data_IF_802258894172
#
_entry.id   IF_802258894172
#
_cell.length_a   1.000
_cell.length_b   1.000
_cell.length_c   1.000
_cell.angle_alpha   90.00
_cell.angle_beta   90.00
_cell.angle_gamma   90.00
#
_symmetry.space_group_name_H-M   'P 1'
#
loop_
_entity.id
_entity.type
_entity.pdbx_description
1 polymer ?
#
# COMPACT_ATOMS: atom_id res chain seq x y z
N UNK A 1 -35.44 -44.14 -51.71
CA UNK A 1 -35.61 -43.97 -50.15
C UNK A 1 -33.36 -43.53 -49.82
N UNK A 2 -33.81 -42.22 -49.24
CA UNK A 2 -32.57 -41.28 -49.09
C UNK A 2 -33.06 -40.56 -48.05
N UNK A 3 -31.81 -41.27 -46.73
CA UNK A 3 -31.80 -41.32 -45.60
C UNK A 3 -30.72 -40.08 -45.09
N UNK A 4 -31.31 -39.03 -44.49
CA UNK A 4 -30.75 -37.84 -43.98
C UNK A 4 -30.04 -38.45 -43.23
N UNK A 5 -28.88 -38.01 -42.77
CA UNK A 5 -27.78 -37.87 -41.35
C UNK A 5 -27.83 -36.26 -41.26
N UNK A 6 -28.86 -36.24 -40.35
CA UNK A 6 -28.56 -34.93 -39.43
C UNK A 6 -27.64 -35.16 -38.83
N UNK A 7 -26.46 -34.10 -38.56
CA UNK A 7 -24.74 -34.20 -37.81
C UNK A 7 -25.80 -32.99 -36.95
N UNK A 8 -25.42 -33.85 -35.68
CA UNK A 8 -25.65 -32.77 -34.73
C UNK A 8 -24.23 -31.91 -33.95
N UNK A 9 -24.14 -30.60 -34.37
CA UNK A 9 -23.18 -29.65 -33.88
C UNK A 9 -23.48 -28.93 -32.89
N UNK A 10 -23.39 -29.47 -31.55
CA UNK A 10 -23.92 -28.91 -30.46
C UNK A 10 -23.48 -29.97 -29.41
N UNK A 11 -21.98 -29.79 -28.66
CA UNK A 11 -22.45 -28.66 -27.35
C UNK A 11 -20.55 -28.46 -26.80
N UNK A 12 -19.79 -27.85 -28.16
CA UNK A 12 -18.30 -27.43 -27.83
C UNK A 12 -18.55 -26.18 -26.87
N UNK A 13 -19.12 -25.01 -27.03
CA UNK A 13 -19.52 -24.10 -26.71
C UNK A 13 -19.75 -23.95 -24.72
N UNK A 14 -20.42 -24.87 -24.69
CA UNK A 14 -21.31 -24.87 -23.18
C UNK A 14 -19.90 -25.65 -22.19
N UNK A 15 -19.30 -25.85 -22.79
CA UNK A 15 -18.14 -26.68 -21.66
C UNK A 15 -16.98 -25.06 -21.47
N UNK A 16 -16.74 -24.63 -22.43
CA UNK A 16 -15.77 -23.75 -22.35
C UNK A 16 -16.51 -22.81 -21.21
N UNK A 17 -17.51 -22.30 -20.86
CA UNK A 17 -18.38 -21.78 -20.14
C UNK A 17 -18.02 -21.72 -18.53
N UNK A 18 -18.14 -22.72 -17.94
CA UNK A 18 -18.19 -23.77 -17.00
C UNK A 18 -17.30 -23.64 -17.08
N UNK A 19 -15.88 -24.07 -17.22
CA UNK A 19 -14.41 -24.06 -16.72
C UNK A 19 -14.10 -22.88 -16.91
N UNK A 20 -14.48 -21.93 -17.34
CA UNK A 20 -13.81 -20.62 -16.70
C UNK A 20 -14.68 -20.29 -15.91
N UNK A 21 -15.77 -20.18 -15.61
CA UNK A 21 -16.58 -19.69 -14.45
C UNK A 21 -16.29 -20.89 -12.57
N UNK A 22 -15.79 -21.81 -13.69
CA UNK A 22 -15.13 -22.21 -11.99
C UNK A 22 -13.93 -22.44 -11.64
N UNK A 23 -12.81 -21.95 -12.59
CA UNK A 23 -11.53 -21.08 -12.28
C UNK A 23 -11.45 -19.80 -11.91
N UNK A 24 -12.16 -19.19 -12.18
CA UNK A 24 -12.85 -17.74 -11.14
C UNK A 24 -12.93 -17.83 -9.90
N UNK A 25 -14.18 -19.07 -9.66
CA UNK A 25 -14.67 -19.11 -8.50
C UNK A 25 -13.70 -19.85 -7.45
N UNK A 26 -12.32 -20.89 -8.28
CA UNK A 26 -11.72 -21.11 -7.46
C UNK A 26 -10.18 -19.81 -6.80
N UNK A 27 -10.36 -19.30 -8.07
CA UNK A 27 -9.75 -17.99 -7.58
C UNK A 27 -10.00 -17.19 -6.39
N UNK A 28 -11.55 -17.16 -6.52
CA UNK A 28 -11.91 -15.98 -5.80
C UNK A 28 -12.13 -16.51 -4.52
N UNK A 29 -11.47 -18.02 -4.13
CA UNK A 29 -11.43 -18.52 -2.27
C UNK A 29 -10.13 -18.85 -2.28
N UNK A 30 -9.50 -18.28 -3.23
CA UNK A 30 -7.71 -18.10 -2.59
C UNK A 30 -7.85 -16.81 -1.67
N UNK A 31 -6.27 -17.10 -0.75
CA UNK A 31 -6.41 -15.64 0.07
C UNK A 31 -5.42 -15.63 -0.69
N UNK A 32 -4.93 -13.80 -0.04
CA UNK A 32 -3.91 -13.20 -0.59
C UNK A 32 -2.85 -13.67 -0.72
N UNK A 33 -2.12 -14.40 0.34
CA UNK A 33 -1.20 -15.19 -0.12
C UNK A 33 -1.22 -16.42 -1.77
N UNK A 34 -2.00 -17.22 -1.60
CA UNK A 34 -2.03 -17.80 -2.38
C UNK A 34 -2.22 -17.14 -3.87
N UNK A 35 -2.67 -16.29 -4.29
CA UNK A 35 -3.31 -15.46 -5.00
C UNK A 35 -1.90 -14.82 -6.15
N UNK A 36 -1.12 -15.61 -6.90
CA UNK A 36 -0.65 -15.06 -7.97
C UNK A 36 -1.06 -13.95 -9.11
N UNK A 37 -0.20 -13.11 -9.57
CA UNK A 37 -1.02 -12.51 -10.11
C UNK A 37 -1.35 -12.82 -11.67
N UNK A 38 -2.78 -12.24 -12.26
CA UNK A 38 -2.41 -13.05 -13.40
C UNK A 38 -2.01 -11.76 -14.37
N UNK A 39 -0.72 -11.82 -14.93
CA UNK A 39 -0.15 -11.06 -16.23
C UNK A 39 -0.75 -10.60 -17.20
N UNK A 40 -1.36 -11.90 -17.92
CA UNK A 40 -2.50 -11.68 -18.80
C UNK A 40 -3.63 -10.44 -18.86
N UNK A 41 -4.37 -10.49 -17.73
CA UNK A 41 -5.46 -9.50 -17.42
C UNK A 41 -4.30 -8.02 -16.70
N UNK A 42 -3.83 -8.18 -15.70
CA UNK A 42 -2.62 -7.01 -15.59
C UNK A 42 -2.41 -5.84 -16.68
N UNK A 43 -1.84 -6.62 -17.75
CA UNK A 43 -1.32 -6.00 -19.11
C UNK A 43 -2.57 -5.89 -20.12
N UNK A 44 -3.45 -6.48 -19.83
CA UNK A 44 -4.78 -6.07 -20.56
C UNK A 44 -5.33 -4.54 -19.47
N UNK A 45 -5.81 -5.06 -18.50
CA UNK A 45 -5.80 -3.37 -17.91
C UNK A 45 -5.30 -2.66 -18.32
N UNK A 46 -4.23 -2.54 -17.82
CA UNK A 46 -2.82 -1.85 -18.05
C UNK A 46 -2.34 -0.72 -19.86
N UNK A 47 -3.10 -1.39 -20.53
CA UNK A 47 -3.29 -1.30 -21.87
C UNK A 47 -3.94 -0.07 -22.68
N UNK A 48 -5.10 -0.98 -21.73
CA UNK A 48 -6.27 -0.04 -21.70
C UNK A 48 -6.85 1.31 -20.77
N UNK A 49 -5.61 1.56 -20.10
CA UNK A 49 -5.69 3.04 -19.27
C UNK A 49 -5.29 4.13 -20.02
N UNK A 50 -5.78 5.28 -20.36
CA UNK A 50 -5.03 6.46 -20.61
C UNK A 50 -3.86 6.87 -19.81
N UNK A 51 -3.74 7.82 -20.33
CA UNK A 51 -2.13 7.94 -19.42
C UNK A 51 -2.54 8.86 -18.16
N UNK A 52 -3.76 9.57 -18.31
CA UNK A 52 -5.00 10.50 -17.19
C UNK A 52 -5.17 9.28 -16.25
N UNK A 53 -5.58 8.00 -16.52
CA UNK A 53 -5.88 7.01 -15.73
C UNK A 53 -4.70 6.44 -15.07
N UNK A 54 -3.67 6.13 -15.77
CA UNK A 54 -2.20 5.68 -15.12
C UNK A 54 -1.63 6.83 -13.99
N UNK A 55 -1.58 7.71 -14.17
CA UNK A 55 -0.99 8.82 -13.37
C UNK A 55 -2.05 8.88 -11.95
N UNK A 56 -3.44 8.61 -12.20
CA UNK A 56 -4.31 8.64 -10.53
C UNK A 56 -3.92 7.72 -10.33
N UNK A 57 -3.91 6.33 -10.93
CA UNK A 57 -3.45 5.12 -10.10
C UNK A 57 -2.11 5.16 -9.22
N UNK A 58 -0.97 6.21 -9.13
CA UNK A 58 -0.02 6.09 -8.35
C UNK A 58 -0.53 7.32 -7.17
N UNK A 59 -1.86 7.71 -7.21
CA UNK A 59 -2.12 8.54 -6.29
C UNK A 59 -3.13 7.86 -5.25
N UNK A 60 -2.38 8.00 -3.58
CA UNK A 60 -2.83 7.25 -2.33
C UNK A 60 -3.38 8.72 -1.71
N UNK A 61 -4.45 9.00 -1.87
CA UNK A 61 -4.94 10.28 -1.24
C UNK A 61 -6.67 10.09 -0.52
N UNK A 62 -6.59 11.18 0.21
CA UNK A 62 -7.97 11.67 0.76
C UNK A 62 -9.24 10.96 0.03
N UNK A 63 -10.16 11.02 1.10
CA UNK A 63 -11.51 10.12 0.29
C UNK A 63 -12.14 11.48 0.04
N UNK A 64 -11.94 11.59 -1.38
CA UNK A 64 -12.28 12.76 -2.30
C UNK A 64 -13.15 12.37 -3.71
N UNK A 65 -14.17 12.80 -3.75
CA UNK A 65 -14.98 12.55 -5.03
C UNK A 65 -14.43 13.60 -6.57
N UNK A 66 -13.85 13.15 -7.43
CA UNK A 66 -13.57 14.81 -8.46
C UNK A 66 -15.09 15.38 -8.66
N UNK A 67 -15.57 16.84 -8.71
CA UNK A 67 -16.32 17.23 -9.25
C UNK A 67 -17.03 16.46 -10.14
N UNK A 68 -16.82 15.97 -11.21
CA UNK A 68 -17.65 15.02 -11.71
C UNK A 68 -17.84 13.48 -11.47
N UNK A 69 -17.37 13.23 -10.15
CA UNK A 69 -17.76 12.33 -9.90
C UNK A 69 -17.19 10.98 -10.10
N UNK A 70 -16.03 11.11 -10.94
CA UNK A 70 -14.98 9.89 -11.38
C UNK A 70 -13.86 9.70 -10.00
N UNK A 71 -13.97 8.25 -10.13
CA UNK A 71 -12.18 8.35 -8.80
C UNK A 71 -11.32 7.96 -9.79
N UNK A 72 -10.31 8.48 -9.86
CA UNK A 72 -9.24 8.36 -10.91
C UNK A 72 -7.83 7.59 -9.64
N UNK A 73 -8.23 8.26 -8.64
CA UNK A 73 -6.80 7.48 -7.62
C UNK A 73 -6.55 6.12 -7.62
N UNK A 74 -5.77 5.43 -7.53
CA UNK A 74 -4.90 3.93 -7.11
C UNK A 74 -5.86 3.68 -5.73
N UNK A 75 -5.38 4.85 -4.89
CA UNK A 75 -6.20 4.52 -3.28
C UNK A 75 -6.78 5.15 -2.81
N UNK A 76 -7.69 5.47 -1.42
CA UNK A 76 -8.45 6.21 -0.77
C UNK A 76 -7.83 5.66 0.65
N UNK A 77 -6.95 6.78 1.03
CA UNK A 77 -6.52 6.91 2.90
C UNK A 77 -7.74 7.42 3.82
N UNK A 78 -7.67 6.62 4.72
CA UNK A 78 -8.94 6.39 5.81
C UNK A 78 -7.99 7.33 7.47
N UNK A 79 -8.47 8.16 7.70
CA UNK A 79 -7.73 8.54 8.41
C UNK A 79 -8.75 8.28 10.05
N UNK A 80 -8.42 8.48 10.85
CA UNK A 80 -9.49 8.12 12.50
C UNK A 80 -10.57 9.44 12.33
N UNK A 81 -10.41 10.85 11.90
CA UNK A 81 -11.58 11.64 12.10
C UNK A 81 -12.40 10.60 10.79
N UNK A 82 -12.37 10.33 9.29
CA UNK A 82 -13.10 9.90 8.58
C UNK A 82 -13.71 8.40 9.14
N UNK A 83 -13.38 7.86 9.96
CA UNK A 83 -14.06 6.17 10.75
C UNK A 83 -14.78 6.12 11.78
N UNK A 84 -14.78 7.63 12.02
CA UNK A 84 -15.48 8.12 13.67
C UNK A 84 -17.16 7.59 13.72
N UNK A 85 -17.09 7.57 12.22
CA UNK A 85 -19.00 6.97 11.66
C UNK A 85 -18.51 6.14 10.89
N UNK A 86 -18.75 4.67 11.04
CA UNK A 86 -18.37 3.65 10.48
C UNK A 86 -19.06 3.04 9.23
N UNK A 87 -20.33 3.11 9.96
CA UNK A 87 -22.00 3.77 8.67
C UNK A 87 -21.35 4.50 7.50
N UNK A 88 -20.77 5.47 7.70
CA UNK A 88 -20.86 6.50 6.76
C UNK A 88 -19.56 5.97 6.00
N UNK A 89 -18.25 5.61 6.79
CA UNK A 89 -17.28 5.11 6.14
C UNK A 89 -17.44 4.27 5.08
N UNK A 90 -18.42 2.95 5.56
CA UNK A 90 -18.60 2.05 4.81
C UNK A 90 -19.69 2.57 3.53
N UNK A 91 -20.45 3.42 3.63
CA UNK A 91 -21.27 3.94 2.35
C UNK A 91 -19.86 4.66 1.27
N UNK A 92 -19.51 5.59 1.49
CA UNK A 92 -18.84 6.00 1.22
C UNK A 92 -17.47 5.03 0.34
N UNK A 93 -17.00 3.89 1.17
CA UNK A 93 -16.97 3.03 0.30
C UNK A 93 -16.72 2.11 -0.49
N UNK A 94 -18.34 2.23 -0.32
CA UNK A 94 -19.05 1.18 -1.26
C UNK A 94 -19.40 1.94 -2.57
N UNK A 95 -19.54 3.12 -2.31
CA UNK A 95 -19.93 4.25 -3.65
C UNK A 95 -18.76 4.97 -4.26
N UNK A 96 -17.87 4.82 -3.85
CA UNK A 96 -16.32 5.41 -4.33
C UNK A 96 -16.04 3.68 -5.35
N UNK A 97 -15.98 2.77 -4.94
CA UNK A 97 -15.87 1.12 -5.36
C UNK A 97 -16.82 1.24 -6.85
N UNK A 98 -17.87 1.77 -6.46
CA UNK A 98 -18.83 1.56 -7.71
C UNK A 98 -18.80 2.12 -8.85
N UNK A 99 -18.24 3.33 -8.42
CA UNK A 99 -17.47 4.26 -9.56
C UNK A 99 -16.73 4.70 -10.42
N UNK A 100 -15.49 3.78 -9.41
CA UNK A 100 -14.32 3.30 -9.76
C UNK A 100 -14.08 2.46 -11.30
N UNK A 101 -13.51 2.99 -12.19
CA UNK A 101 -12.92 2.27 -13.30
C UNK A 101 -12.19 1.05 -12.66
N UNK A 102 -11.46 1.71 -12.32
CA UNK A 102 -10.09 -0.21 -11.41
C UNK A 102 -10.50 0.43 -9.94
N UNK A 103 -11.17 -0.51 -8.93
CA UNK A 103 -11.20 -0.23 -7.70
C UNK A 103 -9.93 0.34 -7.16
N UNK A 104 -10.34 1.32 -5.87
CA UNK A 104 -9.01 2.02 -5.66
C UNK A 104 -8.24 0.80 -3.93
N UNK A 105 -6.91 1.03 -3.81
CA UNK A 105 -6.95 0.74 -2.59
C UNK A 105 -7.86 1.26 -1.45
N UNK A 106 -8.64 0.80 -0.69
CA UNK A 106 -8.67 1.28 0.55
C UNK A 106 -8.00 1.43 2.06
N UNK A 107 -6.97 2.43 2.29
CA UNK A 107 -5.95 2.19 3.20
C UNK A 107 -6.22 3.13 4.26
N UNK A 108 -5.46 2.40 5.80
CA UNK A 108 -5.82 2.99 6.93
C UNK A 108 -4.58 2.60 7.77
N UNK A 109 -4.57 3.11 8.76
CA UNK A 109 -3.04 3.06 9.59
C UNK A 109 -3.66 2.53 10.63
N UNK A 110 -3.61 1.30 10.97
CA UNK A 110 -4.15 0.09 11.92
C UNK A 110 -2.96 -0.50 12.65
N UNK A 111 -1.84 0.34 13.96
CA UNK A 111 -0.57 -0.25 14.29
C UNK A 111 -1.11 -0.77 15.86
N UNK A 112 -1.96 -0.17 16.51
CA UNK A 112 -2.04 -0.41 17.64
C UNK A 112 -2.15 0.73 18.80
N UNK A 113 -2.58 0.55 19.91
CA UNK A 113 -2.65 1.53 21.36
C UNK A 113 -3.94 2.67 20.31
N UNK A 114 -3.16 3.53 20.77
CA UNK A 114 -3.24 5.20 20.02
C UNK A 114 -3.53 5.17 18.63
N UNK A 115 -2.23 4.20 18.22
CA UNK A 115 -2.40 4.42 16.31
C UNK A 115 -3.37 3.67 15.61
N UNK A 116 -4.73 3.03 16.53
CA UNK A 116 -5.23 2.08 15.55
C UNK A 116 -6.28 3.43 15.56
N UNK A 117 -6.51 3.77 13.87
CA UNK A 117 -7.86 4.83 13.41
C UNK A 117 -9.19 3.94 13.40
N UNK A 118 -8.99 2.71 13.36
CA UNK A 118 -10.21 2.16 13.49
C UNK A 118 -11.14 1.57 14.41
N UNK A 119 -10.41 2.42 16.00
CA UNK A 119 -10.96 2.42 17.26
C UNK A 119 -11.89 2.17 17.56
N UNK A 120 -12.93 3.00 17.53
CA UNK A 120 -14.47 2.46 17.48
C UNK A 120 -15.11 1.32 17.10
N UNK A 121 -14.50 0.12 16.11
CA UNK A 121 -14.33 -0.86 15.82
C UNK A 121 -14.72 -1.90 17.35
N UNK A 122 -15.60 -2.64 17.79
CA UNK A 122 -15.81 -3.54 19.06
C UNK A 122 -14.66 -4.41 19.09
N UNK A 123 -14.40 -5.24 17.35
CA UNK A 123 -13.26 -6.25 17.44
C UNK A 123 -12.24 -5.64 18.21
N UNK A 124 -11.60 -4.84 17.55
CA UNK A 124 -10.47 -4.07 17.51
C UNK A 124 -9.81 -2.84 18.80
N UNK A 125 -10.94 -2.48 19.59
CA UNK A 125 -10.99 -1.35 20.44
C UNK A 125 -9.95 -1.47 21.69
N UNK A 126 -9.41 -2.75 21.88
CA UNK A 126 -8.54 -3.15 22.57
C UNK A 126 -7.18 -3.67 22.59
N UNK A 127 -7.08 -3.06 20.65
CA UNK A 127 -5.83 -3.83 19.84
C UNK A 127 -4.29 -2.70 20.69
N UNK A 128 -3.59 -3.77 21.44
CA UNK A 128 -2.59 -3.34 22.07
C UNK A 128 -1.29 -2.86 21.09
N UNK A 129 -0.57 -1.90 21.93
CA UNK A 129 0.88 -1.14 21.12
C UNK A 129 1.84 -2.40 20.74
N UNK A 130 2.50 -2.01 19.79
CA UNK A 130 3.52 -3.50 19.19
C UNK A 130 4.25 -3.67 20.29
N UNK A 131 4.69 -2.77 21.38
CA UNK A 131 5.43 -3.07 22.28
C UNK A 131 4.50 -3.92 23.09
N UNK A 132 3.25 -3.84 22.96
CA UNK A 132 2.68 -5.18 23.97
C UNK A 132 2.67 -6.50 23.58
N UNK A 133 2.09 -6.10 22.17
CA UNK A 133 2.56 -7.58 21.16
C UNK A 133 3.54 -8.16 21.32
N UNK A 134 4.51 -7.56 21.58
CA UNK A 134 5.65 -8.29 21.20
C UNK A 134 6.03 -8.80 22.49
N UNK A 135 5.27 -8.97 23.86
CA UNK A 135 5.41 -9.92 24.86
C UNK A 135 4.58 -11.80 24.75
N UNK A 136 3.72 -11.12 23.78
CA UNK A 136 2.73 -12.45 23.54
C UNK A 136 3.21 -13.28 22.59
N UNK A 137 3.07 -14.71 22.49
CA UNK A 137 3.01 -15.92 21.95
C UNK A 137 2.66 -15.05 20.21
N UNK A 138 3.96 -16.07 19.24
CA UNK A 138 3.93 -15.78 17.63
C UNK A 138 1.73 -15.88 17.45
N UNK A 139 1.74 -16.94 17.79
CA UNK A 139 -0.19 -17.10 17.41
C UNK A 139 -1.02 -16.42 18.24
N UNK A 140 -0.56 -15.56 19.10
CA UNK A 140 -1.66 -13.86 19.57
C UNK A 140 -1.69 -13.02 18.66
N UNK A 141 -0.24 -12.16 18.64
CA UNK A 141 0.31 -11.70 17.63
C UNK A 141 -0.73 -11.66 16.41
N UNK A 142 -0.33 -13.36 15.60
CA UNK A 142 -1.06 -13.68 14.41
C UNK A 142 -2.55 -12.96 14.36
N UNK A 143 -3.30 -13.83 15.65
CA UNK A 143 -5.00 -14.13 16.08
C UNK A 143 -4.98 -12.16 16.20
N UNK A 144 -4.37 -11.60 16.34
CA UNK A 144 -4.77 -9.74 16.33
C UNK A 144 -4.92 -9.66 15.07
N UNK A 145 -3.23 -9.70 14.16
CA UNK A 145 -3.27 -9.35 12.70
C UNK A 145 -5.04 -9.86 11.76
N UNK A 146 -5.05 -10.88 12.25
CA UNK A 146 -6.56 -11.91 11.44
C UNK A 146 -8.00 -10.47 12.31
N UNK A 147 -7.87 -10.65 13.62
CA UNK A 147 -8.79 -9.63 14.33
C UNK A 147 -8.96 -8.62 13.34
N UNK A 148 -8.14 -7.76 13.31
CA UNK A 148 -7.44 -6.39 12.72
C UNK A 148 -8.15 -6.49 10.75
N UNK A 149 -7.62 -7.33 10.40
CA UNK A 149 -8.00 -7.73 8.89
C UNK A 149 -9.42 -7.75 8.67
N UNK A 150 -9.90 -8.72 9.89
CA UNK A 150 -11.38 -8.90 9.56
C UNK A 150 -12.23 -7.54 9.80
N UNK A 151 -12.32 -7.01 10.80
CA UNK A 151 -12.63 -5.42 11.17
C UNK A 151 -12.43 -4.50 10.51
N UNK A 152 -11.55 -4.20 9.48
CA UNK A 152 -11.17 -4.05 7.79
C UNK A 152 -12.23 -4.30 7.16
N UNK A 153 -11.55 -5.30 6.41
CA UNK A 153 -13.12 -6.28 5.41
C UNK A 153 -14.32 -5.78 6.19
N UNK A 154 -14.89 -5.90 7.14
CA UNK A 154 -16.11 -5.14 7.37
C UNK A 154 -16.58 -3.80 7.17
N UNK A 155 -15.60 -3.19 7.32
CA UNK A 155 -15.53 -1.79 6.77
C UNK A 155 -15.83 -1.69 5.45
N UNK A 156 -14.78 -2.80 4.92
CA UNK A 156 -14.94 -2.67 3.15
C UNK A 156 -12.63 -2.25 3.07
N UNK A 157 -12.25 -1.81 3.66
CA UNK A 157 -10.85 -1.57 3.68
C UNK A 157 -10.06 -2.73 3.27
N UNK A 158 -9.02 -2.60 2.65
CA UNK A 158 -8.20 -3.20 1.58
C UNK A 158 -6.53 -3.81 2.08
N UNK A 159 -6.38 -2.62 2.43
CA UNK A 159 -4.50 -2.48 2.76
C UNK A 159 -4.51 -1.51 4.15
N UNK A 160 -3.45 -2.31 4.89
CA UNK A 160 -3.50 -1.64 5.90
C UNK A 160 -2.12 -1.27 5.77
N UNK A 161 -1.35 0.62 6.56
CA UNK A 161 -0.52 1.00 6.56
C UNK A 161 0.38 0.53 7.90
N UNK A 162 0.73 -0.70 8.03
CA UNK A 162 0.95 -1.52 9.16
C UNK A 162 1.07 -3.01 8.89
N UNK A 163 2.20 -3.70 9.44
CA UNK A 163 2.80 -3.81 10.97
C UNK A 163 4.05 -2.38 10.69
N UNK A 164 4.91 -2.03 11.79
CA UNK A 164 5.86 -0.97 12.12
C UNK A 164 6.77 -2.42 11.84
N UNK A 165 8.67 -2.46 11.57
CA UNK A 165 9.35 -2.93 11.31
C UNK A 165 10.37 -2.13 11.53
N UNK A 166 9.86 -1.51 12.18
CA UNK A 166 11.57 -0.48 13.04
C UNK A 166 11.72 -1.28 13.89
N UNK A 167 13.89 -1.51 14.01
CA UNK A 167 13.64 -1.79 15.12
C UNK A 167 14.63 -0.65 16.34
N UNK A 168 13.78 -0.69 17.01
CA UNK A 168 13.94 0.55 18.23
C UNK A 168 14.07 0.07 19.56
N UNK A 169 15.31 0.37 20.23
CA UNK A 169 15.04 0.22 21.84
C UNK A 169 14.81 1.68 22.75
N UNK A 170 14.88 2.86 22.16
CA UNK A 170 15.13 4.00 22.38
C UNK A 170 14.20 4.87 20.99
N UNK A 171 14.30 5.88 21.65
CA UNK A 171 13.95 7.37 20.33
C UNK A 171 12.72 7.34 20.16
N UNK A 172 12.03 7.73 18.97
CA UNK A 172 10.59 8.32 18.23
C UNK A 172 9.55 6.85 18.87
N UNK A 173 10.31 5.59 17.73
CA UNK A 173 9.40 4.86 17.49
C UNK A 173 9.55 4.10 18.95
N UNK A 174 9.63 3.59 20.28
CA UNK A 174 10.20 2.84 21.12
C UNK A 174 9.43 3.98 21.99
N UNK A 175 9.70 5.50 21.89
CA UNK A 175 8.63 5.71 23.24
C UNK A 175 7.28 5.79 23.40
N UNK A 176 6.94 5.80 21.71
CA UNK A 176 5.33 5.79 21.55
C UNK A 176 4.43 4.73 21.80
N UNK A 177 5.50 3.36 21.68
CA UNK A 177 5.27 2.17 21.22
C UNK A 177 5.05 1.36 20.20
N UNK A 178 5.47 2.13 19.12
CA UNK A 178 5.43 1.65 17.80
C UNK A 178 6.20 0.47 17.38
N UNK A 179 7.28 0.66 17.75
CA UNK A 179 8.01 -0.41 17.70
C UNK A 179 8.12 -1.55 18.53
N UNK A 180 8.35 -3.31 18.24
CA UNK A 180 8.10 -4.04 18.73
C UNK A 180 9.09 -4.48 19.72
N UNK A 181 10.73 -4.09 19.32
CA UNK A 181 11.82 -4.22 19.87
C UNK A 181 12.86 -4.12 19.41
N UNK A 182 13.87 -3.09 20.05
CA UNK A 182 15.27 -3.22 19.72
C UNK A 182 16.18 -4.11 18.73
N UNK A 183 15.28 -5.83 19.21
CA UNK A 183 16.27 -6.68 18.88
C UNK A 183 15.59 -7.31 17.65
N UNK A 184 15.86 -7.22 16.45
CA UNK A 184 15.81 -7.42 15.48
C UNK A 184 15.29 -8.69 14.72
N UNK A 185 15.56 -10.09 15.92
CA UNK A 185 14.36 -11.07 15.35
C UNK A 185 13.28 -10.91 16.25
N UNK A 186 13.10 -10.17 17.16
CA UNK A 186 11.52 -9.97 18.03
C UNK A 186 11.10 -9.49 16.60
N UNK A 187 11.74 -8.20 16.58
CA UNK A 187 10.63 -7.64 14.85
C UNK A 187 10.76 -8.23 14.10
N UNK A 188 11.13 -9.35 13.05
CA UNK A 188 10.86 -10.00 12.47
C UNK A 188 9.64 -11.07 12.56
N UNK A 189 9.73 -11.94 14.16
CA UNK A 189 8.92 -12.86 14.40
C UNK A 189 7.78 -11.47 14.76
N UNK A 190 7.36 -11.05 15.37
CA UNK A 190 6.04 -9.90 16.07
C UNK A 190 5.48 -9.23 14.56
N UNK A 191 5.99 -8.91 14.07
CA UNK A 191 5.94 -7.88 13.16
C UNK A 191 5.09 -8.83 11.54
N UNK A 192 5.73 -10.34 11.34
CA UNK A 192 5.25 -10.78 10.39
C UNK A 192 4.45 -12.07 11.02
N UNK A 193 4.24 -12.24 12.31
CA UNK A 193 3.52 -12.71 12.61
C UNK A 193 2.13 -11.83 12.07
N UNK A 194 1.95 -10.31 12.49
CA UNK A 194 0.94 -10.10 12.79
C UNK A 194 0.68 -9.65 10.94
N UNK A 195 1.30 -9.61 10.21
CA UNK A 195 1.06 -9.44 8.72
C UNK A 195 0.57 -10.45 7.73
N UNK A 196 1.00 -11.76 8.86
CA UNK A 196 0.25 -13.37 8.10
C UNK A 196 -0.95 -12.74 8.47
N UNK A 197 -1.39 -12.39 9.48
CA UNK A 197 -2.86 -12.28 10.16
C UNK A 197 -3.60 -11.85 9.36
N UNK A 198 -3.34 -10.42 8.80
CA UNK A 198 -3.79 -9.45 8.15
C UNK A 198 -3.64 -10.38 6.48
N UNK A 199 -2.85 -11.06 5.96
CA UNK A 199 -3.24 -11.75 4.97
C UNK A 199 -3.91 -12.88 4.72
N UNK A 200 -4.01 -13.39 6.21
CA UNK A 200 -5.16 -14.35 6.20
C UNK A 200 -6.83 -13.93 6.10
N UNK A 201 -6.60 -12.74 6.37
CA UNK A 201 -8.34 -11.94 6.48
C UNK A 201 -8.17 -11.17 4.83
N UNK A 202 -7.34 -11.81 4.35
CA UNK A 202 -7.65 -10.78 2.88
C UNK A 202 -7.12 -9.31 2.82
N UNK A 203 -6.24 -8.80 3.49
CA UNK A 203 -5.59 -7.30 3.72
C UNK A 203 -4.65 -7.60 3.31
N UNK A 204 -3.59 -6.47 2.44
CA UNK A 204 -2.74 -6.01 2.32
C UNK A 204 -1.80 -5.49 3.16
N UNK A 205 -0.58 -6.00 3.50
CA UNK A 205 0.05 -5.51 4.91
C UNK A 205 1.44 -4.47 4.18
N UNK A 206 1.71 -2.98 4.98
CA UNK A 206 2.40 -2.69 4.46
C UNK A 206 3.65 -2.23 5.38
N UNK A 207 4.62 -2.67 5.35
CA UNK A 207 5.36 -2.64 5.91
C UNK A 207 6.39 -1.38 6.32
N UNK A 208 6.56 -0.19 7.58
CA UNK A 208 6.74 0.48 7.67
C UNK A 208 8.12 0.82 8.71
N UNK A 209 9.16 2.15 8.89
CA UNK A 209 8.96 2.79 7.33
C UNK A 209 10.68 2.41 6.84
N UNK A 210 10.43 1.90 5.53
CA UNK A 210 11.67 1.13 4.98
C UNK A 210 12.65 2.28 4.23
N UNK A 211 14.10 2.03 4.54
CA UNK A 211 14.40 0.91 5.05
C UNK A 211 14.35 0.85 6.42
N UNK A 212 14.16 1.80 7.42
CA UNK A 212 14.36 1.25 8.76
C UNK A 212 14.31 2.83 9.75
N UNK A 213 13.69 2.51 11.00
CA UNK A 213 14.23 3.96 11.98
C UNK A 213 14.83 4.25 12.67
N UNK A 214 15.61 3.21 13.36
CA UNK A 214 16.12 2.84 14.43
C UNK A 214 16.04 3.79 15.35
N UNK A 215 16.60 3.92 16.05
CA UNK A 215 16.65 4.76 16.98
C UNK A 215 16.55 6.59 17.45
N UNK A 216 16.05 6.57 16.56
CA UNK A 216 15.87 8.29 16.27
C UNK A 216 15.16 9.05 17.19
N UNK A 217 15.26 10.01 17.43
CA UNK A 217 14.20 10.72 18.79
C UNK A 217 13.79 11.42 18.09
N UNK A 218 14.00 11.94 16.58
CA UNK A 218 13.31 12.88 15.99
C UNK A 218 12.12 12.02 15.13
N UNK A 219 11.00 12.80 15.48
CA UNK A 219 9.66 12.49 14.55
C UNK A 219 9.32 12.97 12.81
N UNK A 220 10.02 11.98 12.44
CA UNK A 220 10.14 13.01 10.70
C UNK A 220 9.04 13.33 10.49
N UNK A 221 7.82 12.97 10.70
CA UNK A 221 6.78 13.73 10.29
C UNK A 221 7.02 15.61 10.65
N UNK A 222 7.74 15.92 11.56
CA UNK A 222 8.06 17.30 12.32
C UNK A 222 9.03 17.82 12.29
N UNK A 223 9.77 16.88 12.38
CA UNK A 223 11.71 17.02 12.14
C UNK A 223 12.58 16.96 11.12
N UNK A 224 13.68 17.26 10.83
CA UNK A 224 14.60 16.65 9.87
C UNK A 224 15.41 15.49 10.59
N UNK A 225 14.85 14.36 10.00
CA UNK A 225 15.65 13.25 10.18
C UNK A 225 16.62 12.42 9.44
N UNK A 226 18.05 12.13 9.96
CA UNK A 226 19.29 12.13 9.40
C UNK A 226 19.82 11.01 10.46
N UNK A 227 20.07 9.35 9.64
CA UNK A 227 21.27 8.74 9.62
C UNK A 227 22.18 8.65 9.49
N UNK A 228 23.79 7.91 9.97
CA UNK A 228 24.59 7.93 9.67
C UNK A 228 24.94 6.57 9.04
N UNK A 229 24.29 5.51 8.38
CA UNK A 229 24.20 4.34 8.26
C UNK A 229 25.22 4.39 6.77
N UNK A 230 25.80 2.98 7.29
CA UNK A 230 26.20 2.37 6.03
C UNK A 230 25.67 1.83 5.23
N UNK A 231 26.15 0.93 3.93
CA UNK A 231 25.05 0.08 3.21
C UNK A 231 24.93 -1.32 3.85
N UNK A 232 26.02 -1.52 4.39
CA UNK A 232 25.75 -2.88 5.18
C UNK A 232 24.22 -2.50 6.62
N UNK A 233 24.64 -1.77 7.49
CA UNK A 233 23.62 -1.14 7.88
C UNK A 233 22.11 -1.33 7.40
N UNK A 234 22.01 -0.51 6.58
CA UNK A 234 20.79 -0.13 5.40
C UNK A 234 20.01 -1.80 4.84
N UNK A 235 21.22 -2.43 4.61
CA UNK A 235 20.81 -4.20 4.01
C UNK A 235 20.13 -5.07 5.13
N UNK A 236 20.71 -4.21 6.49
CA UNK A 236 20.58 -5.82 7.27
C UNK A 236 19.22 -4.90 7.91
N UNK A 237 18.59 -3.38 8.33
CA UNK A 237 17.25 -3.06 8.50
C UNK A 237 16.36 -3.46 7.59
N UNK A 238 16.73 -3.41 6.41
CA UNK A 238 15.88 -3.84 5.34
C UNK A 238 15.22 -5.49 5.33
N UNK A 239 16.55 -6.45 5.64
CA UNK A 239 16.40 -7.41 5.60
C UNK A 239 15.56 -7.84 6.81
N UNK A 240 15.15 -6.92 7.88
CA UNK A 240 14.05 -7.21 8.96
C UNK A 240 12.38 -7.38 8.07
N UNK A 241 12.60 -6.29 7.14
CA UNK A 241 11.32 -6.30 6.10
C UNK A 241 10.71 -7.69 5.62
N UNK A 242 12.05 -8.25 4.56
CA UNK A 242 11.94 -9.17 3.98
C UNK A 242 11.62 -11.08 5.06
N UNK A 243 11.73 -10.49 5.76
CA UNK A 243 11.14 -11.13 7.04
C UNK A 243 9.52 -12.03 6.84
N UNK A 244 9.10 -10.79 6.09
CA UNK A 244 7.63 -11.09 5.96
C UNK A 244 7.54 -11.61 4.72
N UNK A 245 8.16 -11.83 3.50
CA UNK A 245 7.70 -12.27 2.18
C UNK A 245 7.48 -13.83 2.43
N UNK A 246 5.84 -13.89 1.73
CA UNK A 246 5.26 -13.20 1.02
C UNK A 246 4.01 -12.45 1.34
N UNK A 247 4.12 -12.32 2.92
CA UNK A 247 2.44 -11.67 3.35
C UNK A 247 2.60 -10.15 3.27
N UNK A 248 3.66 -9.63 3.20
CA UNK A 248 3.87 -8.39 2.22
C UNK A 248 2.67 -7.60 1.03
N UNK A 249 2.32 -6.62 1.37
CA UNK A 249 1.68 -5.94 -0.28
C UNK A 249 2.87 -5.24 -0.69
N UNK A 250 4.13 -4.25 0.10
CA UNK A 250 4.38 -3.22 -0.19
C UNK A 250 5.30 -2.96 1.43
N UNK A 251 5.99 -1.79 0.95
CA UNK A 251 6.39 -0.83 2.14
C UNK A 251 5.91 0.66 2.16
N UNK A 252 6.35 1.23 2.90
CA UNK A 252 6.41 2.47 2.99
C UNK A 252 7.38 2.92 3.38
N UNK A 253 8.22 4.11 2.37
CA UNK A 253 9.24 4.60 2.56
C UNK A 253 9.48 5.69 3.73
N UNK A 254 10.58 5.95 4.37
CA UNK A 254 10.59 6.53 5.44
C UNK A 254 11.33 7.74 4.95
N UNK A 255 10.73 8.97 5.35
CA UNK A 255 11.17 10.39 5.37
C UNK A 255 12.38 10.63 5.95
N UNK A 256 13.61 10.03 6.31
CA UNK A 256 14.52 10.11 6.50
C UNK A 256 15.79 10.31 5.88
N UNK A 257 16.65 11.06 5.80
CA UNK A 257 18.07 10.97 5.34
C UNK A 257 19.09 10.00 5.78
N UNK A 258 19.46 8.94 4.77
CA UNK A 258 20.77 7.96 5.04
C UNK A 258 21.65 8.88 4.43
N UNK A 259 22.88 8.72 4.80
CA UNK A 259 23.27 10.34 4.38
C UNK A 259 24.53 9.99 3.55
N UNK A 260 24.53 8.37 4.23
CA UNK A 260 25.72 7.27 2.97
C UNK A 260 25.28 7.51 1.40
N UNK A 261 23.80 7.44 1.25
CA UNK A 261 22.99 7.39 0.38
C UNK A 261 22.91 8.37 -0.49
N UNK A 262 22.90 9.82 -0.08
CA UNK A 262 22.74 10.85 -0.36
C UNK A 262 21.94 12.58 0.59
N UNK A 263 21.76 13.32 0.02
CA UNK A 263 21.38 14.45 1.06
C UNK A 263 19.77 14.22 1.53
N UNK A 264 19.39 13.17 0.34
CA UNK A 264 17.43 13.27 0.13
C UNK A 264 17.00 12.40 1.21
N UNK A 265 15.99 12.36 1.97
CA UNK A 265 14.99 11.46 2.47
C UNK A 265 15.19 10.17 1.62
N UNK A 266 14.72 8.86 2.56
CA UNK A 266 14.26 7.64 1.47
C UNK A 266 13.28 7.46 0.46
N UNK A 267 12.17 8.35 0.72
CA UNK A 267 11.16 8.80 -0.45
C UNK A 267 11.59 9.00 -1.46
N UNK A 268 13.10 10.03 -1.72
CA UNK A 268 13.56 10.65 -2.76
C UNK A 268 14.59 10.31 -3.23
N UNK A 269 15.15 8.75 -2.56
CA UNK A 269 16.49 8.59 -2.87
C UNK A 269 16.36 6.73 -3.64
N UNK A 270 17.07 7.36 -4.93
CA UNK A 270 16.05 6.30 -5.92
C UNK A 270 16.89 4.88 -5.76
N UNK A 271 18.04 5.16 -5.30
CA UNK A 271 18.93 3.48 -4.51
C UNK A 271 18.13 2.81 -3.62
N UNK A 272 17.51 3.65 -2.75
CA UNK A 272 16.56 3.06 -1.79
C UNK A 272 15.17 2.66 -2.33
N UNK A 273 14.43 3.06 -3.01
CA UNK A 273 13.33 2.86 -3.83
C UNK A 273 13.60 1.70 -4.40
N UNK A 274 14.38 1.40 -5.33
CA UNK A 274 15.18 0.30 -6.16
C UNK A 274 15.81 -0.89 -4.74
N UNK A 275 16.31 -0.90 -3.58
CA UNK A 275 16.44 -1.70 -2.62
C UNK A 275 14.93 -2.18 -2.47
N UNK A 276 13.85 -1.74 -2.36
CA UNK A 276 12.54 -2.34 -1.65
C UNK A 276 12.23 -2.81 -2.96
N UNK A 277 12.60 -2.62 -4.08
CA UNK A 277 11.96 -3.45 -5.09
C UNK A 277 12.36 -4.42 -5.63
N UNK A 278 13.43 -4.79 -4.91
CA UNK A 278 14.31 -6.40 -5.04
C UNK A 278 13.20 -7.64 -3.88
N UNK A 279 12.56 -7.25 -3.57
CA UNK A 279 11.70 -7.80 -3.31
C UNK A 279 9.87 -8.04 -3.90
N UNK A 280 9.64 -6.98 -4.86
CA UNK A 280 8.63 -7.36 -5.59
C UNK A 280 7.64 -6.84 -5.37
N UNK A 281 7.62 -5.56 -4.31
CA UNK A 281 6.97 -4.90 -3.13
C UNK A 281 6.77 -3.72 -4.18
N UNK A 282 5.46 -2.84 -3.70
CA UNK A 282 5.06 -1.27 -4.10
C UNK A 282 5.63 -0.72 -3.33
N UNK A 283 6.22 0.35 -3.68
CA UNK A 283 6.61 1.20 -2.68
C UNK A 283 5.46 2.57 -2.59
N UNK A 284 5.14 2.81 -1.31
CA UNK A 284 4.45 4.10 -0.99
C UNK A 284 5.18 5.17 -0.61
N UNK A 285 5.33 6.15 -0.84
CA UNK A 285 5.86 7.58 0.21
C UNK A 285 5.00 7.85 1.21
N UNK A 286 6.07 7.78 2.19
CA UNK A 286 5.35 8.79 3.07
C UNK A 286 5.29 9.90 2.68
N UNK A 287 4.16 10.76 3.89
CA UNK A 287 3.05 11.72 3.48
C UNK A 287 4.26 12.74 2.91
N UNK A 288 3.65 12.99 1.43
CA UNK A 288 4.62 14.14 0.90
C UNK A 288 3.97 15.51 1.13
N UNK A 289 3.24 15.50 1.71
CA UNK A 289 2.53 16.87 2.17
C UNK A 289 2.98 17.60 3.49
N UNK A 290 3.98 16.61 4.33
CA UNK A 290 4.35 17.01 5.72
C UNK A 290 5.49 18.54 5.14
N UNK A 291 5.57 19.07 5.30
CA UNK A 291 5.87 20.64 5.36
C UNK A 291 7.72 20.73 5.90
N UNK A 292 8.06 19.81 7.47
CA UNK A 292 9.78 18.96 7.40
C UNK A 292 10.06 18.91 6.03
N UNK A 293 9.55 17.77 5.14
CA UNK A 293 10.07 17.04 3.93
C UNK A 293 10.67 18.48 3.46
N UNK A 294 9.71 19.19 2.58
CA UNK A 294 9.74 20.16 1.53
C UNK A 294 11.43 20.96 2.22
N UNK A 295 10.89 21.34 3.67
CA UNK A 295 12.36 22.30 4.30
C UNK A 295 13.36 21.38 4.46
N UNK A 296 13.78 20.10 4.80
CA UNK A 296 14.43 19.26 4.81
C UNK A 296 15.61 19.06 3.42
N UNK A 297 14.99 19.14 2.13
CA UNK A 297 15.22 19.51 1.40
C UNK A 297 15.39 20.94 0.17
N UNK A 298 15.45 22.03 1.11
CA UNK A 298 15.36 23.02 0.84
C UNK A 298 14.91 23.44 -0.61
N UNK A 299 13.47 22.80 -0.61
CA UNK A 299 12.58 22.95 -1.84
C UNK A 299 11.17 23.04 -2.18
N UNK A 300 10.66 24.20 -2.91
CA UNK A 300 9.07 24.25 -3.12
C UNK A 300 8.53 22.23 -2.70
N UNK A 301 7.31 22.25 -1.88
CA UNK A 301 6.55 21.04 -1.87
C UNK A 301 5.99 19.98 -3.36
N UNK A 302 6.27 21.14 -4.79
CA UNK A 302 5.62 20.17 -5.65
C UNK A 302 7.12 20.04 -6.19
N UNK A 303 8.26 19.84 -5.84
CA UNK A 303 9.62 19.17 -6.27
C UNK A 303 9.57 17.96 -5.08
N UNK A 304 8.97 17.80 -4.26
CA UNK A 304 9.11 16.83 -3.34
C UNK A 304 8.15 15.35 -3.85
N UNK A 305 7.16 15.96 -4.61
CA UNK A 305 6.06 15.18 -5.42
C UNK A 305 6.38 14.69 -6.89
N UNK A 306 7.41 15.66 -7.23
CA UNK A 306 8.66 15.62 -8.77
C UNK A 306 9.21 14.90 -8.26
N UNK A 307 10.64 14.53 -7.32
CA UNK A 307 11.25 13.91 -6.67
C UNK A 307 10.98 12.32 -6.19
N UNK A 308 9.65 12.39 -5.44
CA UNK A 308 9.15 11.38 -5.18
C UNK A 308 8.95 10.41 -6.44
N UNK A 309 8.63 10.83 -7.36
CA UNK A 309 7.97 9.90 -9.15
C UNK A 309 9.41 9.47 -9.60
N UNK A 310 10.42 10.58 -9.83
CA UNK A 310 11.40 10.15 -10.08
C UNK A 310 12.66 9.20 -9.58
N UNK A 311 12.30 9.29 -7.78
CA UNK A 311 13.05 8.25 -6.99
C UNK A 311 12.21 6.65 -7.45
N UNK A 312 11.07 6.70 -8.60
CA UNK A 312 10.58 5.12 -8.60
C UNK A 312 9.28 4.50 -7.58
N UNK A 313 8.84 5.60 -6.70
CA UNK A 313 8.07 5.59 -5.88
C UNK A 313 6.85 4.64 -6.84
N UNK A 314 5.85 4.04 -6.63
CA UNK A 314 4.69 3.21 -6.80
C UNK A 314 3.20 4.39 -6.72
N UNK A 315 2.93 4.30 -5.42
CA UNK A 315 2.41 5.23 -4.66
C UNK A 315 2.60 6.56 -3.96
N UNK A 316 2.33 7.51 -4.42
CA UNK A 316 2.48 9.14 -3.93
C UNK A 316 1.53 9.29 -2.84
N UNK A 317 1.61 9.18 -1.52
CA UNK A 317 0.52 9.33 -0.12
C UNK A 317 0.29 11.06 0.01
N UNK A 318 -0.68 11.46 0.01
CA UNK A 318 -0.56 12.74 0.58
C UNK A 318 -2.53 12.50 1.25
N UNK A 319 -2.10 13.24 2.44
CA UNK A 319 -2.86 13.22 3.56
C UNK A 319 -3.61 14.90 3.34
N UNK A 320 -3.17 15.68 1.92
CA UNK A 320 -3.62 16.80 1.86
C UNK A 320 -5.29 16.64 0.56
N UNK A 321 -6.42 17.32 0.66
CA UNK A 321 -7.40 16.93 -0.57
C UNK A 321 -6.36 17.52 -2.04
N UNK A 322 -6.87 16.47 -2.81
CA UNK A 322 -6.09 17.05 -4.12
C UNK A 322 -7.02 18.16 -4.53
N UNK A 323 -6.24 18.67 -5.68
CA UNK A 323 -6.21 20.29 -6.30
C UNK A 323 -7.91 20.52 -6.50
N UNK A 324 -8.82 19.88 -6.08
CA UNK A 324 -10.40 20.37 -5.97
C UNK A 324 -10.99 21.31 -5.55
N UNK A 325 -10.12 21.68 -4.08
CA UNK A 325 -10.64 22.25 -3.27
C UNK A 325 -9.31 23.47 -3.09
N UNK A 326 -8.29 23.85 -3.85
CA UNK A 326 -7.56 24.63 -3.31
C UNK A 326 -6.29 23.89 -2.90
N UNK A 327 -5.93 23.10 -3.02
CA UNK A 327 -4.79 22.40 -2.37
C UNK A 327 -3.73 22.10 -3.27
N UNK A 328 -2.72 21.43 -3.56
CA UNK A 328 -1.54 20.86 -4.64
C UNK A 328 -1.79 20.42 -5.47
N UNK A 329 -1.96 20.65 -6.88
CA UNK A 329 -1.95 19.81 -8.28
C UNK A 329 -1.27 18.72 -8.20
N UNK A 330 -1.23 17.42 -7.26
CA UNK A 330 -0.56 16.20 -7.83
C UNK A 330 -0.20 15.98 -9.16
N UNK A 331 -1.77 15.61 -9.36
CA UNK A 331 -2.19 14.79 -10.46
C UNK A 331 -1.62 15.47 -11.81
N UNK A 332 -1.89 17.24 -11.67
CA UNK A 332 -0.67 17.56 -12.80
C UNK A 332 0.42 17.84 -12.60
N UNK A 333 1.03 17.98 -11.55
CA UNK A 333 2.44 17.56 -11.65
C UNK A 333 2.84 16.14 -12.41
N UNK A 334 2.56 15.31 -11.84
CA UNK A 334 2.85 13.57 -12.34
C UNK A 334 2.46 13.53 -13.94
N UNK A 335 0.83 14.38 -14.71
CA UNK A 335 0.90 14.36 -15.70
C UNK A 335 1.93 14.97 -16.28
N UNK A 336 2.28 16.02 -16.65
CA UNK A 336 3.32 17.01 -16.72
C UNK A 336 4.86 16.32 -16.68
N UNK A 337 4.98 15.57 -16.09
CA UNK A 337 6.53 14.79 -15.70
C UNK A 337 5.78 13.12 -17.02
N UNK A 338 4.99 12.93 -16.79
CA UNK A 338 4.91 11.87 -17.50
C UNK A 338 4.83 12.07 -19.31
N UNK A 339 4.78 13.29 -19.58
CA UNK A 339 4.30 13.52 -20.99
C UNK A 339 5.85 14.10 -21.26
N UNK A 340 6.63 14.33 -20.45
CA UNK A 340 7.61 15.40 -21.08
C UNK A 340 8.85 14.49 -21.35
N UNK A 341 9.34 13.03 -20.99
CA UNK A 341 9.98 12.21 -21.52
C UNK A 341 9.43 11.07 -21.62
N UNK A 342 9.67 10.15 -23.10
CA UNK A 342 9.27 8.96 -22.98
C UNK A 342 9.80 8.04 -22.04
N UNK A 343 11.22 7.91 -21.05
CA UNK A 343 11.35 7.40 -20.07
C UNK A 343 10.68 7.42 -18.99
N UNK A 344 9.75 8.32 -18.52
CA UNK A 344 8.85 9.07 -17.75
C UNK A 344 7.55 8.05 -17.72
N UNK A 345 7.48 8.28 -19.22
CA UNK A 345 6.15 7.28 -19.63
C UNK A 345 5.79 5.81 -19.44
N UNK A 346 7.60 5.14 -19.48
CA UNK A 346 7.73 3.82 -19.10
C UNK A 346 7.90 3.38 -17.85
N UNK A 347 8.03 4.22 -16.94
CA UNK A 347 8.78 4.64 -15.75
C UNK A 347 6.91 4.87 -14.98
N UNK A 348 6.64 5.19 -15.33
CA UNK A 348 4.92 5.26 -14.97
C UNK A 348 4.65 3.93 -15.37
N UNK A 349 4.30 3.41 -16.44
CA UNK A 349 3.65 2.58 -16.65
C UNK A 349 4.47 1.02 -16.04
N UNK A 350 5.34 0.94 -15.51
CA UNK A 350 5.94 0.22 -14.84
C UNK A 350 5.45 0.14 -12.79
N UNK A 351 5.33 1.45 -13.10
CA UNK A 351 4.59 1.55 -11.28
C UNK A 351 3.00 1.19 -11.44
N UNK A 352 2.29 1.80 -12.17
CA UNK A 352 1.25 1.15 -12.30
C UNK A 352 1.05 -0.60 -12.67
N UNK A 353 1.93 -0.99 -13.10
CA UNK A 353 1.70 -2.80 -13.56
C UNK A 353 2.09 -3.27 -12.01
N UNK A 354 2.90 -2.65 -10.99
CA UNK A 354 3.39 -2.88 -9.82
C UNK A 354 1.96 -3.27 -9.01
N UNK A 355 1.57 -2.06 -9.13
CA UNK A 355 -0.05 -1.30 -8.57
C UNK A 355 -1.07 -2.61 -8.86
N UNK A 356 -1.38 -2.37 -10.10
CA UNK A 356 -2.36 -3.50 -10.91
C UNK A 356 -2.08 -4.75 -10.27
N UNK A 357 -0.43 -5.44 -10.13
CA UNK A 357 -0.36 -6.30 -9.85
C UNK A 357 -1.19 -7.16 -8.40
N UNK A 358 -0.94 -6.16 -6.83
CA UNK A 358 -0.98 -5.75 -5.70
C UNK A 358 -2.66 -5.84 -5.99
N UNK A 359 -3.34 -5.14 -6.76
CA UNK A 359 -5.04 -5.24 -6.59
C UNK A 359 -5.48 -6.69 -7.50
N UNK A 360 -4.86 -6.93 -7.91
CA UNK A 360 -5.28 -8.40 -8.61
C UNK A 360 -5.18 -9.58 -7.61
N UNK A 361 -4.11 -9.46 -6.74
CA UNK A 361 -3.67 -10.11 -5.71
C UNK A 361 -4.73 -10.00 -4.85
N UNK A 362 -5.13 -8.71 -4.11
CA UNK A 362 -6.65 -8.53 -3.51
C UNK A 362 -7.50 -8.77 -4.47
N UNK A 363 -7.94 -8.98 -5.46
CA UNK A 363 -9.33 -9.53 -6.15
C UNK A 363 -10.35 -8.56 -6.93
N UNK A 364 -9.08 -6.91 -6.56
CA UNK A 364 -9.86 -5.92 -7.28
C UNK A 364 -9.84 -5.84 -8.50
N UNK A 365 -9.30 -6.67 -9.44
CA UNK A 365 -9.63 -6.88 -11.07
C UNK A 365 -10.50 -7.99 -11.31
N UNK A 366 -10.55 -8.46 -10.55
CA UNK A 366 -12.08 -10.01 -11.01
C UNK A 366 -12.81 -9.00 -11.26
N UNK A 367 -13.49 -9.52 -12.97
CA UNK A 367 -14.40 -9.24 -13.83
C UNK A 367 -13.78 -8.12 -14.37
N UNK A 368 -12.60 -7.54 -14.62
CA UNK A 368 -12.13 -6.43 -15.69
C UNK A 368 -11.45 -7.46 -16.99
#
# INVERSE_FOLDING_TARGET
MRGVLRSSLVPLLLLLCTFGDAAAQARKNKGFVERTPDEARVERVLQSLSQRDKVGQLLLAYPQISKDGAVEVGGVLFVGATLRKIDAAKERIRTTRERARIPPFFAVDIEGGSFNRLNRHPSIQALPLARELAAMEDKEVEAWGVRVGKAMREVGLNMNLAPVFDVAAKGHMFRNGRAFSGEPEVVKQKATAFARGLAKAGVAAIGKHFPGYGDLDSDSDHEHATVDWDEARVRAEASVFRSADPFLGGVMMSNIVYSKFGPKPAILEPALVALAHESGWITITDDVAIRALAEQIGAEREEVVRLAFLAGNDLILTTEPPDWSGGMDYFGILMKLAQSDPKLAAQLDAAVRRVLRLKDRLGLLDGL
#
